data_IF_424619843410
#
_entry.id   IF_424619843410
#
_cell.length_a   1.000
_cell.length_b   1.000
_cell.length_c   1.000
_cell.angle_alpha   90.00
_cell.angle_beta   90.00
_cell.angle_gamma   90.00
#
_symmetry.space_group_name_H-M   'P 1'
#
loop_
_entity.id
_entity.type
_entity.pdbx_description
1 polymer ?
#
# COMPACT_ATOMS: atom_id res chain seq x y z
N UNK A 1 23.11 -60.81 11.86
CA UNK A 1 23.77 -59.68 10.82
C UNK A 1 23.12 -59.47 10.01
N UNK A 2 22.29 -58.08 10.41
CA UNK A 2 22.67 -56.91 10.18
C UNK A 2 22.80 -56.87 8.61
N UNK A 3 21.60 -56.33 8.03
CA UNK A 3 22.03 -54.82 7.27
C UNK A 3 20.90 -53.74 6.67
N UNK A 4 20.52 -52.70 7.06
CA UNK A 4 19.61 -51.85 7.03
C UNK A 4 19.31 -51.47 5.59
N UNK A 5 18.29 -51.07 4.53
CA UNK A 5 17.95 -50.51 3.72
C UNK A 5 17.80 -49.33 4.43
N UNK A 6 18.39 -48.16 3.96
CA UNK A 6 17.97 -46.67 4.41
C UNK A 6 17.17 -46.03 3.52
N UNK A 7 15.98 -45.75 3.50
CA UNK A 7 15.06 -45.36 2.60
C UNK A 7 15.29 -43.63 2.54
N UNK A 8 15.90 -43.01 1.67
CA UNK A 8 16.66 -41.40 1.87
C UNK A 8 14.99 -40.42 1.16
N UNK A 9 14.38 -39.66 2.17
CA UNK A 9 13.37 -38.95 1.76
C UNK A 9 13.84 -37.70 1.16
N UNK A 10 14.17 -37.32 0.09
CA UNK A 10 14.15 -36.01 -0.49
C UNK A 10 13.24 -34.70 -0.16
N UNK A 11 13.00 -34.65 0.87
CA UNK A 11 11.86 -33.35 1.01
C UNK A 11 12.58 -31.67 -0.10
N UNK A 12 12.18 -31.81 -0.85
CA UNK A 12 12.39 -30.66 -1.54
C UNK A 12 11.83 -29.58 -1.20
N UNK A 13 11.61 -28.84 0.07
CA UNK A 13 10.98 -27.60 0.46
C UNK A 13 10.96 -26.87 -0.58
N UNK A 14 10.28 -26.60 -1.32
CA UNK A 14 10.58 -25.29 -2.37
C UNK A 14 9.71 -23.90 -1.53
N UNK A 15 10.43 -23.72 -0.48
CA UNK A 15 10.06 -22.23 -0.07
C UNK A 15 9.94 -21.20 -0.95
N UNK A 16 8.87 -20.36 -1.32
CA UNK A 16 9.01 -19.20 -2.12
C UNK A 16 9.56 -18.23 -1.17
N UNK A 17 10.38 -18.11 -1.01
CA UNK A 17 11.63 -17.14 -0.32
C UNK A 17 10.82 -15.57 -0.98
N UNK A 18 10.07 -14.91 -0.83
CA UNK A 18 10.32 -13.67 -0.93
C UNK A 18 11.41 -12.98 -1.01
N UNK A 19 12.01 -12.87 -2.26
CA UNK A 19 13.74 -11.86 -2.16
C UNK A 19 12.84 -10.68 -1.79
N UNK A 20 13.47 -10.12 -0.65
CA UNK A 20 13.54 -9.35 0.15
C UNK A 20 14.59 -8.16 -0.70
N UNK A 21 14.35 -7.61 -1.93
CA UNK A 21 15.27 -7.09 -2.41
C UNK A 21 14.97 -5.74 -1.48
N UNK A 22 16.18 -5.14 -1.18
CA UNK A 22 16.28 -3.87 -0.48
C UNK A 22 15.62 -2.56 -1.73
N UNK A 23 14.08 -2.09 -1.41
CA UNK A 23 13.32 -1.14 -1.80
C UNK A 23 13.99 -0.16 -0.49
N UNK A 24 14.74 0.57 -1.50
CA UNK A 24 15.31 2.00 -0.81
C UNK A 24 14.02 2.80 0.34
N UNK A 25 13.81 3.35 0.79
CA UNK A 25 12.80 4.07 1.83
C UNK A 25 13.07 5.53 1.18
N UNK A 26 12.15 6.25 0.47
CA UNK A 26 11.70 7.23 0.36
C UNK A 26 11.19 8.11 1.40
N UNK A 27 12.18 9.09 1.68
CA UNK A 27 11.25 9.80 2.52
C UNK A 27 10.76 10.97 1.69
N UNK A 28 9.37 11.27 1.94
CA UNK A 28 8.73 12.28 1.37
C UNK A 28 8.62 13.52 1.71
N UNK A 29 8.25 14.62 0.95
CA UNK A 29 8.16 15.87 1.85
C UNK A 29 7.06 15.99 1.96
N UNK A 30 6.99 16.99 3.44
CA UNK A 30 5.36 16.73 4.42
C UNK A 30 4.60 17.57 3.38
N UNK A 31 3.01 16.88 3.81
CA UNK A 31 1.75 17.71 2.75
C UNK A 31 1.83 17.06 1.28
N UNK A 32 0.02 17.51 1.22
CA UNK A 32 -0.13 16.84 -0.40
C UNK A 32 0.52 17.47 -1.03
N UNK A 33 0.11 16.40 -2.39
CA UNK A 33 0.68 17.19 -3.41
C UNK A 33 0.29 18.33 -4.05
N UNK A 34 1.23 18.84 -4.46
CA UNK A 34 0.64 20.52 -4.87
C UNK A 34 0.27 20.33 -6.29
N UNK A 35 0.49 19.97 -7.71
CA UNK A 35 -0.12 19.77 -8.79
C UNK A 35 -1.14 18.64 -8.20
N UNK A 36 -2.35 18.59 -9.18
CA UNK A 36 -3.64 18.11 -9.63
C UNK A 36 -3.21 16.38 -9.81
N UNK A 37 -3.19 15.68 -9.30
CA UNK A 37 -2.89 14.31 -9.29
C UNK A 37 -3.54 12.99 -11.07
N UNK A 38 -4.49 14.20 -11.37
CA UNK A 38 -5.63 13.71 -12.25
C UNK A 38 -6.34 12.88 -11.89
N UNK A 39 -7.32 12.55 -13.06
CA UNK A 39 -8.91 12.27 -12.65
C UNK A 39 -8.87 10.81 -12.61
N UNK A 40 -7.84 10.00 -12.28
CA UNK A 40 -7.49 8.41 -11.50
C UNK A 40 -6.65 8.45 -11.30
N UNK A 41 -6.61 8.62 -9.86
CA UNK A 41 -5.11 8.39 -9.40
C UNK A 41 -5.24 8.35 -7.53
N UNK A 42 -4.14 8.33 -6.97
CA UNK A 42 -3.99 7.99 -5.85
C UNK A 42 -3.09 9.18 -5.03
N UNK A 43 -3.14 9.93 -4.14
CA UNK A 43 -2.34 10.92 -3.54
C UNK A 43 -2.15 10.36 -2.11
N UNK A 44 -0.80 10.18 -1.68
CA UNK A 44 -0.39 10.03 -0.34
C UNK A 44 0.78 10.78 0.03
N UNK A 45 0.52 11.09 1.08
CA UNK A 45 0.65 11.97 2.01
C UNK A 45 1.22 11.56 3.78
N UNK A 46 2.41 12.59 3.95
CA UNK A 46 2.17 12.83 5.83
C UNK A 46 2.66 13.78 6.27
N UNK A 47 1.88 14.56 7.18
CA UNK A 47 1.81 16.01 7.90
C UNK A 47 1.66 15.33 9.62
N UNK A 48 1.83 16.43 10.57
CA UNK A 48 1.73 16.20 11.75
C UNK A 48 0.27 15.61 12.79
N UNK A 49 -0.51 15.18 11.02
CA UNK A 49 -1.61 14.38 11.56
C UNK A 49 -1.35 13.23 11.66
N UNK A 50 -0.47 12.82 10.70
CA UNK A 50 -0.05 11.42 10.45
C UNK A 50 -0.06 11.23 8.82
N UNK A 51 -0.69 9.82 8.39
CA UNK A 51 -0.54 9.09 6.99
C UNK A 51 -1.79 9.96 6.31
N UNK A 52 -2.21 10.04 5.25
CA UNK A 52 -3.34 10.32 4.37
C UNK A 52 -3.12 9.65 3.35
N UNK A 53 -4.00 8.72 2.98
CA UNK A 53 -4.23 8.12 1.60
C UNK A 53 -5.77 8.67 1.06
N UNK A 54 -5.57 9.71 -0.48
CA UNK A 54 -7.09 9.89 -1.39
C UNK A 54 -6.93 8.90 -2.46
N UNK A 55 -8.20 9.18 -2.94
CA UNK A 55 -8.03 8.92 -4.79
C UNK A 55 -9.22 9.28 -4.65
N UNK A 56 -8.91 9.65 -6.27
CA UNK A 56 -9.87 10.09 -6.90
C UNK A 56 -10.36 9.68 -8.72
N UNK A 57 -11.48 9.62 -8.25
CA UNK A 57 -12.21 9.19 -10.34
C UNK A 57 -13.01 10.08 -10.49
N UNK A 58 -12.90 10.34 -11.82
CA UNK A 58 -14.45 10.81 -12.54
C UNK A 58 -14.98 9.79 -13.20
N UNK A 59 -14.79 8.55 -12.98
CA UNK A 59 -15.61 7.46 -13.41
C UNK A 59 -15.49 6.52 -12.54
N UNK A 60 -16.77 4.99 -12.61
CA UNK A 60 -16.73 4.24 -12.18
C UNK A 60 -15.59 3.28 -11.56
N UNK A 61 -14.53 3.39 -10.53
CA UNK A 61 -13.34 2.59 -10.46
C UNK A 61 -13.39 2.05 -9.70
N UNK A 62 -12.51 1.07 -9.09
CA UNK A 62 -12.38 0.09 -7.78
C UNK A 62 -10.67 0.53 -7.67
N UNK A 63 -10.59 1.56 -6.62
CA UNK A 63 -9.21 1.55 -5.61
C UNK A 63 -9.37 0.91 -4.02
N UNK A 64 -7.89 -0.14 -4.23
CA UNK A 64 -7.89 -1.36 -3.49
C UNK A 64 -6.84 -1.47 -3.08
N UNK A 65 -6.36 -2.29 -2.15
CA UNK A 65 -5.33 -2.18 -1.33
C UNK A 65 -4.89 -2.66 -0.41
N UNK A 66 -3.61 -2.52 0.27
CA UNK A 66 -3.02 -3.32 1.52
C UNK A 66 -1.76 -2.06 1.67
N UNK A 67 -1.88 -1.71 3.01
CA UNK A 67 -0.90 -0.98 3.36
C UNK A 67 -0.37 -1.75 5.10
N UNK A 68 0.95 -2.12 5.09
CA UNK A 68 1.58 -2.59 6.40
C UNK A 68 2.78 -1.24 7.01
N UNK A 69 2.67 -1.81 8.10
CA UNK A 69 3.63 -1.10 8.74
C UNK A 69 3.19 0.24 9.67
N UNK A 70 1.85 -0.27 10.08
CA UNK A 70 1.10 1.04 10.60
C UNK A 70 0.64 0.74 11.77
N UNK A 71 -0.15 1.32 12.41
CA UNK A 71 -1.28 0.85 13.55
C UNK A 71 -2.02 -0.05 13.50
N UNK A 72 -3.00 -0.22 14.23
CA UNK A 72 -4.63 -0.56 14.43
C UNK A 72 -5.59 -0.06 14.25
N UNK A 73 -5.34 1.52 13.55
CA UNK A 73 -6.58 2.43 13.67
C UNK A 73 -6.09 3.00 12.29
N UNK A 74 -7.51 3.14 11.35
CA UNK A 74 -7.55 3.99 10.55
C UNK A 74 -9.24 4.80 10.29
N UNK A 75 -8.97 6.19 10.07
CA UNK A 75 -10.14 6.88 9.80
C UNK A 75 -10.81 6.88 8.05
N UNK A 76 -11.86 6.27 7.89
CA UNK A 76 -12.17 6.48 6.67
C UNK A 76 -12.53 8.29 6.43
N UNK A 77 -12.62 8.36 5.25
CA UNK A 77 -12.66 9.53 4.58
C UNK A 77 -13.86 10.08 3.12
N UNK A 78 -14.59 9.87 3.10
CA UNK A 78 -15.23 10.42 2.16
C UNK A 78 -15.88 8.96 1.06
N UNK A 79 -15.66 8.00 2.04
CA UNK A 79 -16.21 6.68 1.79
C UNK A 79 -16.77 5.90 3.36
N UNK A 80 -17.67 4.77 2.82
CA UNK A 80 -18.16 4.18 3.91
C UNK A 80 -17.10 3.24 4.87
N UNK A 81 -17.67 2.77 5.94
CA UNK A 81 -16.83 3.18 7.27
C UNK A 81 -15.99 1.31 7.34
N UNK A 82 -17.26 0.70 6.42
CA UNK A 82 -16.60 -0.79 6.16
C UNK A 82 -15.39 -1.26 5.53
N UNK A 83 -15.18 -0.24 4.08
CA UNK A 83 -14.69 -0.28 3.03
C UNK A 83 -12.99 0.21 3.79
N UNK A 84 -12.95 0.47 5.10
CA UNK A 84 -11.44 0.09 5.54
C UNK A 84 -11.46 -0.32 6.44
N UNK A 85 -10.54 -1.74 6.37
CA UNK A 85 -9.91 -2.44 7.65
C UNK A 85 -8.96 -2.36 8.51
N UNK A 86 -8.48 -2.09 9.19
CA UNK A 86 -7.43 -2.06 10.33
C UNK A 86 -7.40 -3.23 10.88
N UNK A 87 -5.74 -3.29 11.22
CA UNK A 87 -5.58 -4.29 12.65
C UNK A 87 -4.79 -5.17 12.21
N UNK A 88 -4.12 -5.53 13.08
CA UNK A 88 -2.49 -6.55 12.97
C UNK A 88 -1.45 -6.05 12.11
N UNK A 89 -1.55 -4.70 12.28
CA UNK A 89 0.04 -3.79 11.56
C UNK A 89 -0.34 -3.62 10.54
N UNK A 90 -1.68 -3.49 9.69
CA UNK A 90 -1.72 -3.44 8.27
C UNK A 90 -3.46 -2.64 8.46
N UNK A 91 -3.41 -1.93 7.27
CA UNK A 91 -4.89 -1.44 6.62
C UNK A 91 -5.21 -2.34 4.84
N UNK A 92 -6.19 -3.05 5.20
CA UNK A 92 -6.97 -3.21 3.73
C UNK A 92 -7.93 -2.38 3.67
N UNK A 93 -8.35 -1.91 2.27
CA UNK A 93 -9.10 -1.06 2.05
C UNK A 93 -9.81 -1.82 0.73
N UNK A 94 -10.87 -1.28 -0.05
CA UNK A 94 -12.10 -1.29 -1.38
C UNK A 94 -13.20 -0.44 -1.80
N UNK A 95 -13.13 0.53 -2.28
CA UNK A 95 -13.81 1.30 -2.56
C UNK A 95 -14.33 2.12 -3.96
N UNK A 96 -15.55 2.46 -4.11
CA UNK A 96 -15.45 3.39 -5.19
C UNK A 96 -14.82 4.44 -5.17
N UNK A 97 -13.83 5.43 -6.00
CA UNK A 97 -13.43 6.48 -5.62
C UNK A 97 -14.46 7.94 -6.09
N UNK A 98 -14.89 8.59 -5.08
CA UNK A 98 -15.37 9.82 -5.92
C UNK A 98 -14.04 11.27 -6.07
N UNK A 99 -14.80 12.46 -5.22
CA UNK A 99 -13.76 13.54 -5.25
C UNK A 99 -13.49 12.86 -3.60
N UNK A 100 -11.97 13.09 -3.05
CA UNK A 100 -11.15 12.77 -1.55
C UNK A 100 -11.94 11.68 -1.11
N UNK A 101 -11.88 10.85 -1.84
CA UNK A 101 -12.45 9.90 -1.19
C UNK A 101 -11.33 8.26 -0.59
N UNK A 102 -11.09 8.32 0.41
CA UNK A 102 -9.58 7.45 0.96
C UNK A 102 -9.89 7.40 2.59
N UNK A 103 -8.80 7.21 3.31
CA UNK A 103 -8.73 7.54 4.61
C UNK A 103 -7.44 8.30 5.62
N UNK A 104 -7.11 8.29 6.71
CA UNK A 104 -6.15 9.12 7.37
C UNK A 104 -5.74 8.07 8.52
N UNK A 105 -4.65 7.87 8.43
CA UNK A 105 -3.58 6.19 9.55
C UNK A 105 -2.60 7.15 10.17
N UNK A 106 -1.98 6.42 11.37
CA UNK A 106 -0.91 6.98 11.96
C UNK A 106 0.25 5.53 11.42
N UNK A 107 1.61 5.82 11.46
CA UNK A 107 2.97 5.03 11.46
C UNK A 107 4.04 5.70 10.97
N UNK A 108 5.57 5.08 10.96
CA UNK A 108 6.03 5.22 10.31
C UNK A 108 6.34 4.86 9.10
N UNK A 109 7.87 4.41 8.88
CA UNK A 109 7.77 3.64 7.59
C UNK A 109 6.41 2.96 7.36
N UNK A 110 6.26 2.82 5.99
CA UNK A 110 4.94 1.57 5.58
C UNK A 110 5.42 1.11 4.54
N UNK A 111 4.65 0.06 3.92
CA UNK A 111 4.91 -0.69 2.62
C UNK A 111 3.49 -0.63 2.35
N UNK A 112 3.35 -0.03 0.51
CA UNK A 112 2.38 0.27 0.04
C UNK A 112 1.94 -0.44 -0.98
N UNK A 113 0.80 -1.06 -1.04
CA UNK A 113 0.08 -2.03 -2.61
C UNK A 113 -1.06 -1.16 -3.10
N UNK A 114 -1.07 -0.74 -4.16
CA UNK A 114 -2.28 0.23 -4.34
C UNK A 114 -2.79 -0.41 -5.64
N UNK A 115 -3.98 -0.56 -6.01
CA UNK A 115 -4.42 -1.36 -7.18
C UNK A 115 -5.40 -0.33 -7.56
N UNK A 116 -5.97 -0.24 -8.96
CA UNK A 116 -7.13 0.22 -10.00
C UNK A 116 -7.25 -0.70 -10.23
N UNK A 117 -8.64 -1.24 -10.30
CA UNK A 117 -9.42 -2.23 -10.95
C UNK A 117 -8.66 -3.76 -11.35
N UNK A 118 -7.74 -3.52 -10.16
CA UNK A 118 -6.93 -4.98 -9.93
C UNK A 118 -5.29 -4.50 -10.44
N UNK A 119 -5.45 -3.83 -10.72
CA UNK A 119 -3.99 -3.40 -11.89
C UNK A 119 -3.00 -2.44 -11.35
N UNK A 120 -2.00 -2.69 -10.62
CA UNK A 120 -1.03 -1.44 -10.14
C UNK A 120 -0.79 -0.35 -10.99
N UNK A 121 -0.92 0.51 -10.60
CA UNK A 121 -0.51 1.31 -11.52
C UNK A 121 0.33 2.61 -11.55
N UNK A 122 1.69 2.40 -10.72
CA UNK A 122 2.51 3.03 -10.58
C UNK A 122 3.01 4.53 -10.66
N UNK A 123 2.63 4.93 -11.71
CA UNK A 123 2.35 6.26 -12.44
C UNK A 123 1.42 7.25 -12.36
N UNK A 124 0.45 6.45 -11.37
CA UNK A 124 -0.68 7.15 -10.57
C UNK A 124 -1.07 7.24 -9.04
N UNK A 125 0.32 6.90 -8.54
CA UNK A 125 0.45 7.48 -7.37
C UNK A 125 1.35 8.32 -6.94
N UNK A 126 0.87 9.27 -6.41
CA UNK A 126 1.23 10.65 -6.09
C UNK A 126 1.68 11.05 -4.75
N UNK A 127 2.89 10.99 -4.43
CA UNK A 127 3.58 10.88 -3.03
C UNK A 127 4.22 12.46 -2.50
N UNK A 128 3.48 13.13 -1.55
CA UNK A 128 3.88 13.76 -0.50
C UNK A 128 4.26 15.42 -1.94
N UNK A 129 4.43 16.06 -1.24
CA UNK A 129 4.00 17.47 -1.64
C UNK A 129 4.81 17.79 -3.36
N UNK A 130 5.92 17.20 -3.51
CA UNK A 130 5.85 17.44 -4.97
C UNK A 130 5.58 16.25 -5.77
N UNK A 131 4.66 15.57 -5.70
CA UNK A 131 3.93 14.24 -6.37
C UNK A 131 4.84 13.24 -6.67
N UNK A 132 5.41 12.72 -6.27
CA UNK A 132 6.75 11.63 -6.40
C UNK A 132 5.90 10.15 -6.88
N UNK A 133 5.96 9.74 -7.89
CA UNK A 133 5.55 8.61 -8.36
C UNK A 133 6.51 7.61 -7.81
N UNK A 134 6.19 6.06 -7.41
CA UNK A 134 6.69 4.77 -6.81
C UNK A 134 7.51 4.45 -8.64
N UNK A 135 8.34 3.71 -8.59
CA UNK A 135 8.78 3.00 -9.60
C UNK A 135 7.81 1.72 -9.97
N UNK A 136 7.72 1.22 -8.86
CA UNK A 136 6.64 -0.24 -8.76
C UNK A 136 5.72 -0.45 -7.31
N UNK A 137 4.98 -1.28 -7.60
CA UNK A 137 4.25 -1.85 -6.69
C UNK A 137 4.27 -3.13 -6.23
N UNK A 138 4.42 -3.41 -4.81
CA UNK A 138 4.43 -2.64 -3.34
C UNK A 138 6.01 -1.77 -3.68
N UNK A 139 5.52 -0.39 -2.94
CA UNK A 139 6.95 0.71 -2.68
C UNK A 139 7.15 0.64 -0.92
N UNK A 140 7.95 0.93 -0.90
CA UNK A 140 8.31 1.46 0.75
C UNK A 140 8.43 3.38 0.85
N UNK A 141 7.62 3.51 1.82
CA UNK A 141 7.75 5.33 1.84
C UNK A 141 8.32 5.24 3.55
N UNK A 142 8.83 6.71 4.01
CA UNK A 142 8.83 6.99 5.22
C UNK A 142 8.49 8.21 5.56
N UNK A 143 8.15 8.97 6.48
CA UNK A 143 8.01 10.37 6.64
C UNK A 143 9.35 10.76 6.76
#
# INVERSE_FOLDING_TARGET
MSSRAVALVLLLSAGCGFSRGAVLARRVEEGPPLEDPGSESYSLWHDGGGWHLRARSDLPRRFHGEIAGTGDRASAVGVAGDAVSAGGGRIRFSFQAGDDAGFDFGGGCVDVALYIDGDPRPLRVFIGEFGAAPGRVPFRVCP
#
